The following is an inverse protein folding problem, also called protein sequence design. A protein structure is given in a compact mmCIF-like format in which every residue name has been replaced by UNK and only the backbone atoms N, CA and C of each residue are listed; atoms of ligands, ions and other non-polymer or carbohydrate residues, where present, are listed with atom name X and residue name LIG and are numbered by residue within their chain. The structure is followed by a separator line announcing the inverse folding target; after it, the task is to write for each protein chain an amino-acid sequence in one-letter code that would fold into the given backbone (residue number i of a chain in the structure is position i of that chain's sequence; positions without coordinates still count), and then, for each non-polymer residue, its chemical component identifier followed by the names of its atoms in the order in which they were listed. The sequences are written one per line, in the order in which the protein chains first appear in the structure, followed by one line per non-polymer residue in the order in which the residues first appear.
data_IF_906302635585
#
_entry.id   IF_906302635585
#
_cell.length_a   1.000
_cell.length_b   1.000
_cell.length_c   1.000
_cell.angle_alpha   90.00
_cell.angle_beta   90.00
_cell.angle_gamma   90.00
#
_symmetry.space_group_name_H-M   'P 1'
#
loop_
_entity.id
_entity.type
_entity.pdbx_description
1 polymer ?
#
# COMPACT_ATOMS: atom_id res chain seq x y z
N UNK A 1 -55.42 16.99 -79.72
CA UNK A 1 -55.33 15.49 -78.63
C UNK A 1 -54.28 16.48 -77.94
N UNK A 2 -54.84 15.83 -76.32
CA UNK A 2 -54.53 15.81 -74.81
C UNK A 2 -52.93 14.89 -75.31
N UNK A 3 -51.50 15.51 -74.96
CA UNK A 3 -51.47 14.30 -73.65
C UNK A 3 -49.81 15.16 -73.65
N UNK A 4 -49.92 15.46 -72.05
CA UNK A 4 -48.65 16.23 -71.75
C UNK A 4 -48.48 15.04 -70.44
N UNK A 5 -47.20 14.81 -70.61
CA UNK A 5 -45.85 14.25 -69.56
C UNK A 5 -45.27 15.11 -68.68
N UNK A 6 -45.54 15.11 -67.62
CA UNK A 6 -44.81 15.03 -65.97
C UNK A 6 -43.64 15.89 -65.69
N UNK A 7 -43.77 16.18 -64.54
CA UNK A 7 -43.18 17.24 -63.89
C UNK A 7 -41.38 16.23 -63.37
N UNK A 8 -40.74 16.93 -63.48
CA UNK A 8 -39.03 16.55 -63.51
C UNK A 8 -39.27 16.95 -61.66
N UNK A 9 -39.35 15.80 -61.07
CA UNK A 9 -38.72 16.39 -59.55
C UNK A 9 -37.68 17.09 -59.36
N UNK A 10 -37.28 17.82 -58.44
CA UNK A 10 -36.63 18.84 -58.02
C UNK A 10 -35.31 17.79 -56.92
N UNK A 11 -33.89 18.55 -57.43
CA UNK A 11 -32.89 18.04 -57.07
C UNK A 11 -32.82 18.17 -54.87
N UNK A 12 -34.14 19.27 -54.46
CA UNK A 12 -34.03 19.49 -53.43
C UNK A 12 -34.81 18.25 -52.70
N UNK A 13 -36.10 17.76 -53.18
CA UNK A 13 -37.08 16.77 -53.06
C UNK A 13 -35.86 15.13 -53.15
N UNK A 14 -34.94 15.00 -53.72
CA UNK A 14 -34.32 13.64 -53.51
C UNK A 14 -33.47 13.65 -52.26
N UNK A 15 -33.18 15.37 -51.89
CA UNK A 15 -31.99 15.29 -50.59
C UNK A 15 -32.80 14.97 -48.99
N UNK A 16 -34.26 15.19 -49.47
CA UNK A 16 -35.44 15.38 -48.16
C UNK A 16 -35.71 13.70 -47.95
N UNK A 17 -36.27 13.29 -48.89
CA UNK A 17 -35.78 11.48 -49.09
C UNK A 17 -34.68 10.98 -48.68
N UNK A 18 -33.43 11.45 -49.00
CA UNK A 18 -32.39 10.71 -48.82
C UNK A 18 -31.87 10.83 -46.96
N UNK A 19 -32.45 11.83 -46.38
CA UNK A 19 -32.24 12.17 -45.12
C UNK A 19 -32.97 10.99 -44.38
N UNK A 20 -34.28 11.14 -45.30
CA UNK A 20 -35.56 10.48 -44.08
C UNK A 20 -35.41 8.84 -44.42
N UNK A 21 -34.77 8.50 -45.82
CA UNK A 21 -33.94 7.21 -45.75
C UNK A 21 -32.97 6.88 -44.79
N UNK A 22 -32.04 7.58 -44.96
CA UNK A 22 -30.91 7.41 -43.86
C UNK A 22 -31.56 7.04 -42.17
N UNK A 23 -32.25 8.07 -41.49
CA UNK A 23 -33.03 7.88 -40.29
C UNK A 23 -33.15 7.01 -40.14
N UNK A 24 -34.17 6.43 -41.43
CA UNK A 24 -34.88 4.71 -40.70
C UNK A 24 -34.25 3.64 -40.86
N UNK A 25 -33.01 3.97 -41.75
CA UNK A 25 -32.00 3.08 -41.27
C UNK A 25 -31.14 3.21 -40.48
N UNK A 26 -31.03 3.70 -39.68
CA UNK A 26 -30.46 4.35 -38.12
C UNK A 26 -31.24 3.62 -37.03
N UNK A 27 -32.50 3.65 -37.04
CA UNK A 27 -33.65 3.45 -36.86
C UNK A 27 -33.86 1.95 -36.94
N UNK A 28 -33.48 1.20 -37.77
CA UNK A 28 -33.60 0.22 -37.84
C UNK A 28 -32.77 -0.84 -37.66
N UNK A 29 -31.47 -0.14 -37.92
CA UNK A 29 -30.02 -0.95 -37.43
C UNK A 29 -30.25 -1.12 -35.88
N UNK A 30 -30.48 0.68 -35.09
CA UNK A 30 -30.92 0.76 -33.70
C UNK A 30 -31.54 -0.40 -33.11
N UNK A 31 -32.87 -0.70 -33.66
CA UNK A 31 -34.24 -1.16 -33.13
C UNK A 31 -33.11 -2.89 -33.49
N UNK A 32 -32.89 -3.18 -34.37
CA UNK A 32 -31.98 -4.96 -34.24
C UNK A 32 -31.01 -4.63 -33.39
N UNK A 33 -29.97 -3.85 -33.03
CA UNK A 33 -29.29 -3.91 -32.34
C UNK A 33 -30.15 -4.24 -30.62
N UNK A 34 -31.18 -3.17 -30.35
CA UNK A 34 -31.24 -3.28 -29.36
C UNK A 34 -32.40 -4.60 -29.03
N UNK A 35 -32.91 -5.42 -30.26
CA UNK A 35 -33.99 -6.24 -30.64
C UNK A 35 -32.64 -7.60 -30.14
N UNK A 36 -31.46 -7.70 -30.84
CA UNK A 36 -30.25 -8.46 -31.07
C UNK A 36 -29.51 -8.43 -29.39
N UNK A 37 -29.16 -7.24 -28.94
CA UNK A 37 -28.20 -7.39 -27.68
C UNK A 37 -29.20 -7.55 -26.41
N UNK A 38 -30.53 -7.09 -26.51
CA UNK A 38 -31.58 -7.01 -25.48
C UNK A 38 -32.34 -8.67 -25.13
N UNK A 39 -32.10 -9.21 -26.40
CA UNK A 39 -32.28 -11.13 -26.19
C UNK A 39 -30.91 -11.84 -25.66
N UNK A 40 -29.99 -11.55 -25.88
CA UNK A 40 -28.43 -11.95 -25.54
C UNK A 40 -28.29 -11.77 -23.94
N UNK A 41 -28.99 -10.94 -23.31
CA UNK A 41 -28.81 -10.32 -22.28
C UNK A 41 -28.98 -11.10 -20.79
N UNK A 42 -30.47 -11.69 -21.98
CA UNK A 42 -31.75 -12.52 -20.61
C UNK A 42 -31.50 -13.69 -20.71
N UNK A 43 -30.80 -14.47 -21.62
CA UNK A 43 -30.53 -16.19 -21.83
C UNK A 43 -29.01 -16.49 -21.10
N UNK A 44 -28.21 -15.67 -21.38
CA UNK A 44 -26.34 -15.93 -20.73
C UNK A 44 -26.33 -15.91 -19.35
N UNK A 45 -27.38 -15.74 -18.25
CA UNK A 45 -27.17 -16.36 -17.29
C UNK A 45 -28.38 -17.92 -16.78
N UNK A 46 -29.28 -18.43 -17.74
CA UNK A 46 -29.58 -19.04 -17.69
C UNK A 46 -29.39 -20.88 -18.35
N UNK A 47 -28.56 -20.18 -19.46
CA UNK A 47 -27.82 -21.14 -20.22
C UNK A 47 -26.69 -22.02 -19.81
N UNK A 48 -26.14 -21.27 -18.61
CA UNK A 48 -24.59 -21.74 -17.79
C UNK A 48 -24.84 -22.75 -16.36
N UNK A 49 -25.98 -22.54 -16.01
CA UNK A 49 -26.80 -23.11 -15.22
C UNK A 49 -27.22 -24.64 -15.70
N UNK A 50 -27.80 -24.68 -16.89
CA UNK A 50 -28.39 -26.06 -17.17
C UNK A 50 -27.10 -27.21 -17.63
N UNK A 51 -26.31 -26.62 -18.28
CA UNK A 51 -24.78 -27.23 -18.44
C UNK A 51 -24.43 -28.04 -17.28
N UNK A 52 -24.75 -27.26 -16.06
CA UNK A 52 -24.37 -27.47 -14.69
C UNK A 52 -24.70 -29.15 -14.14
N UNK A 53 -26.61 -29.06 -14.44
CA UNK A 53 -27.40 -30.23 -13.77
C UNK A 53 -27.51 -30.98 -15.13
N UNK A 54 -27.15 -31.13 -15.81
CA UNK A 54 -27.29 -32.42 -16.90
C UNK A 54 -25.62 -33.34 -17.02
N UNK A 55 -24.75 -32.69 -16.27
CA UNK A 55 -23.18 -33.12 -15.82
C UNK A 55 -23.52 -33.77 -14.31
N UNK A 56 -24.42 -33.54 -13.98
CA UNK A 56 -24.44 -33.85 -12.12
C UNK A 56 -25.09 -35.57 -12.34
N UNK A 57 -25.08 -36.13 -13.35
CA UNK A 57 -25.36 -37.83 -12.95
C UNK A 57 -24.38 -38.71 -14.06
N UNK A 58 -23.65 -39.45 -12.32
CA UNK A 58 -22.68 -40.38 -12.37
C UNK A 58 -21.48 -39.92 -12.22
N UNK A 59 -21.64 -39.14 -10.60
CA UNK A 59 -20.37 -39.00 -9.90
C UNK A 59 -20.24 -40.28 -9.37
N UNK A 60 -18.46 -40.84 -9.64
CA UNK A 60 -17.91 -41.81 -9.31
C UNK A 60 -17.48 -41.38 -7.14
N UNK A 61 -17.86 -42.06 -6.61
CA UNK A 61 -17.31 -41.50 -5.13
C UNK A 61 -15.72 -40.52 -4.99
N UNK A 62 -15.89 -39.56 -5.28
CA UNK A 62 -14.99 -38.21 -4.75
C UNK A 62 -15.03 -37.41 -4.00
N UNK A 63 -15.41 -38.11 -2.70
CA UNK A 63 -14.89 -37.68 -1.20
C UNK A 63 -13.35 -37.78 -0.77
N UNK A 64 -12.48 -38.52 -1.44
CA UNK A 64 -11.56 -38.93 -0.99
C UNK A 64 -10.33 -37.95 -1.84
N UNK A 65 -11.03 -37.23 -3.08
CA UNK A 65 -9.42 -36.25 -3.70
C UNK A 65 -9.53 -34.82 -3.38
N UNK A 66 -10.80 -34.34 -3.25
CA UNK A 66 -11.01 -33.07 -2.67
C UNK A 66 -10.47 -32.74 -0.93
N UNK A 67 -10.25 -33.67 -0.15
CA UNK A 67 -9.31 -34.31 1.13
C UNK A 67 -7.95 -34.21 0.78
N UNK A 68 -7.56 -34.89 -0.58
CA UNK A 68 -6.40 -34.68 -0.72
C UNK A 68 -5.54 -33.58 -1.49
N UNK A 69 -6.17 -32.80 -1.70
CA UNK A 69 -5.82 -31.71 -3.00
C UNK A 69 -5.81 -30.55 -1.68
N UNK A 70 -6.68 -30.34 -0.53
CA UNK A 70 -7.25 -29.77 0.70
C UNK A 70 -5.85 -30.08 1.17
N UNK A 71 -5.74 -31.07 1.93
CA UNK A 71 -4.42 -31.41 2.62
C UNK A 71 -2.80 -31.24 1.91
N UNK A 72 -2.90 -31.26 0.72
CA UNK A 72 -1.28 -30.91 -0.20
C UNK A 72 -1.36 -29.58 -0.05
N UNK A 73 -2.57 -28.55 -0.07
CA UNK A 73 -2.13 -26.99 0.28
C UNK A 73 -2.34 -26.82 1.84
N UNK A 74 -2.90 -27.17 2.56
CA UNK A 74 -2.98 -27.72 3.93
C UNK A 74 -1.10 -27.73 4.56
N UNK A 75 -0.97 -28.68 3.85
CA UNK A 75 0.53 -29.03 4.59
C UNK A 75 1.52 -28.20 3.32
N UNK A 76 1.43 -27.26 2.29
CA UNK A 76 1.97 -26.35 1.54
C UNK A 76 2.16 -25.30 2.45
N UNK A 77 1.35 -24.87 2.95
CA UNK A 77 1.21 -23.58 3.80
C UNK A 77 2.12 -24.09 5.16
N UNK A 78 1.06 -24.92 5.55
CA UNK A 78 1.90 -25.60 6.76
C UNK A 78 3.77 -25.79 6.82
N UNK A 79 4.14 -26.74 5.71
CA UNK A 79 5.32 -26.85 5.06
C UNK A 79 6.45 -25.16 5.32
N UNK A 80 5.81 -24.10 4.76
CA UNK A 80 6.27 -22.65 4.14
C UNK A 80 6.05 -21.93 5.99
N UNK A 81 4.87 -21.89 6.54
CA UNK A 81 4.77 -21.56 8.03
C UNK A 81 5.88 -22.25 8.45
N UNK A 82 6.25 -23.16 9.02
CA UNK A 82 6.99 -23.84 9.73
C UNK A 82 8.63 -24.23 9.29
N UNK A 83 9.03 -24.00 7.94
CA UNK A 83 10.01 -23.36 7.41
C UNK A 83 10.39 -21.80 7.69
N UNK A 84 9.11 -21.20 7.74
CA UNK A 84 9.68 -19.76 7.98
C UNK A 84 9.83 -19.56 9.51
N UNK A 85 9.49 -20.43 10.36
CA UNK A 85 9.07 -20.20 12.02
C UNK A 85 10.39 -21.09 12.40
N UNK A 86 10.83 -22.29 11.89
CA UNK A 86 12.45 -22.58 11.66
C UNK A 86 13.73 -21.72 11.40
N UNK A 87 13.79 -20.91 10.98
CA UNK A 87 14.85 -19.77 10.11
C UNK A 87 14.45 -18.92 10.85
N UNK A 88 12.79 -18.39 11.59
CA UNK A 88 13.27 -17.43 12.67
C UNK A 88 13.39 -17.67 13.77
N UNK A 89 13.28 -18.57 14.24
CA UNK A 89 13.75 -19.51 15.82
C UNK A 89 15.11 -20.39 15.56
N UNK A 90 16.03 -19.94 14.29
CA UNK A 90 17.60 -20.02 14.06
C UNK A 90 18.32 -19.64 15.20
N UNK A 91 18.76 -20.46 16.45
CA UNK A 91 19.29 -19.52 17.53
C UNK A 91 20.59 -19.03 16.53
N UNK A 92 21.00 -17.06 16.79
CA UNK A 92 22.52 -16.70 16.20
C UNK A 92 23.37 -17.32 16.41
N UNK A 93 24.39 -17.44 15.41
CA UNK A 93 25.56 -18.06 16.20
C UNK A 93 26.44 -17.99 16.85
N UNK A 94 27.41 -18.41 17.71
CA UNK A 94 27.81 -17.78 18.92
C UNK A 94 28.91 -16.79 18.41
N UNK A 95 29.59 -16.72 17.07
CA UNK A 95 30.27 -15.59 17.06
C UNK A 95 28.76 -14.23 16.68
N UNK A 96 27.72 -14.44 16.16
CA UNK A 96 26.96 -13.21 15.80
C UNK A 96 26.49 -12.97 17.46
N UNK A 97 26.43 -13.96 18.20
CA UNK A 97 25.87 -13.19 19.74
C UNK A 97 26.73 -12.50 20.39
N UNK A 98 28.39 -12.90 20.31
CA UNK A 98 29.57 -12.41 20.90
C UNK A 98 29.91 -10.69 20.14
N UNK A 99 29.56 -11.05 19.38
CA UNK A 99 29.63 -9.57 18.11
C UNK A 99 28.66 -8.77 18.55
N UNK A 100 27.47 -8.92 18.34
CA UNK A 100 26.48 -8.15 18.72
C UNK A 100 26.50 -7.70 20.46
N UNK A 101 26.76 -8.71 21.11
CA UNK A 101 26.72 -8.03 22.46
C UNK A 101 28.03 -7.42 23.30
N UNK A 102 29.00 -7.52 22.46
CA UNK A 102 30.40 -6.43 22.06
C UNK A 102 29.99 -5.03 21.99
N UNK A 103 28.61 -4.94 20.62
CA UNK A 103 28.67 -3.65 20.17
C UNK A 103 27.26 -2.97 20.99
N UNK A 104 26.69 -3.81 21.67
CA UNK A 104 25.74 -2.96 22.75
C UNK A 104 26.45 -2.63 23.76
N UNK A 105 27.25 -2.89 24.29
CA UNK A 105 28.13 -2.47 25.20
C UNK A 105 28.23 -0.82 26.00
N UNK A 106 27.78 -0.69 26.75
CA UNK A 106 28.52 0.77 27.31
C UNK A 106 29.82 1.25 27.07
N UNK A 107 30.27 2.26 26.71
CA UNK A 107 31.51 2.24 26.12
C UNK A 107 32.01 3.84 26.20
N UNK A 108 33.30 4.19 26.66
CA UNK A 108 33.77 5.49 27.43
C UNK A 108 33.38 6.53 26.06
N UNK A 109 33.82 6.10 24.93
CA UNK A 109 33.06 7.29 24.15
C UNK A 109 32.15 6.63 22.98
N UNK A 110 30.82 7.49 22.68
CA UNK A 110 30.29 7.11 22.17
C UNK A 110 29.80 6.84 21.03
N UNK A 111 29.40 5.80 20.05
CA UNK A 111 28.84 5.93 18.88
C UNK A 111 28.01 6.82 18.41
N UNK A 112 28.00 7.13 17.07
CA UNK A 112 26.87 7.81 16.31
C UNK A 112 25.70 6.81 16.31
N UNK A 113 24.81 8.06 16.76
CA UNK A 113 23.84 7.51 17.08
C UNK A 113 22.66 6.75 16.30
N UNK A 114 22.35 5.42 16.11
CA UNK A 114 21.66 5.10 15.11
C UNK A 114 19.85 5.92 15.17
N UNK A 115 19.44 6.14 14.23
CA UNK A 115 18.23 6.51 13.97
C UNK A 115 17.31 5.38 13.53
N UNK A 116 15.67 5.04 14.11
CA UNK A 116 14.81 4.11 13.39
C UNK A 116 13.79 5.27 13.22
N UNK A 117 13.85 4.50 11.66
CA UNK A 117 12.77 5.01 11.30
C UNK A 117 11.34 4.64 10.99
N UNK A 118 9.78 4.98 11.43
CA UNK A 118 9.28 4.44 11.90
C UNK A 118 8.04 4.61 10.63
N UNK A 119 7.12 4.20 9.83
CA UNK A 119 5.85 4.48 9.12
C UNK A 119 5.00 3.95 10.10
N UNK A 120 3.91 4.66 10.16
CA UNK A 120 2.49 3.73 10.35
C UNK A 120 1.34 3.97 9.50
N UNK A 121 0.26 3.16 9.64
CA UNK A 121 -0.65 3.22 8.38
C UNK A 121 -1.10 4.47 8.25
N UNK A 122 -1.32 5.06 8.87
CA UNK A 122 -1.88 6.28 8.81
C UNK A 122 -1.49 7.43 7.96
N UNK A 123 0.09 7.56 7.82
CA UNK A 123 1.26 8.27 7.17
C UNK A 123 0.81 8.83 5.74
N UNK A 124 0.85 10.26 5.96
CA UNK A 124 0.29 10.61 4.29
C UNK A 124 1.85 10.63 3.64
N UNK A 125 1.19 10.89 2.25
CA UNK A 125 2.43 10.79 1.21
C UNK A 125 3.42 11.43 1.45
N UNK A 126 3.09 13.00 2.01
CA UNK A 126 3.83 13.90 2.26
C UNK A 126 4.92 13.91 3.53
N UNK A 127 4.53 13.01 4.18
CA UNK A 127 5.20 12.63 5.67
C UNK A 127 6.22 11.91 5.29
N UNK A 128 5.67 10.60 4.37
CA UNK A 128 6.77 9.12 3.71
C UNK A 128 7.83 10.24 3.32
N UNK A 129 7.11 10.96 2.00
CA UNK A 129 8.29 11.67 1.49
C UNK A 129 9.66 12.39 2.51
N UNK A 130 9.35 13.06 3.27
CA UNK A 130 10.25 13.82 4.11
C UNK A 130 10.60 12.97 4.86
N UNK A 131 10.36 11.39 5.18
CA UNK A 131 11.11 10.15 6.33
C UNK A 131 12.09 10.00 5.28
N UNK A 132 11.84 9.92 3.99
CA UNK A 132 12.48 9.44 3.10
C UNK A 132 13.77 10.59 2.68
N UNK A 133 14.05 11.74 2.74
CA UNK A 133 14.90 12.85 2.83
C UNK A 133 15.60 12.47 4.19
N UNK A 134 15.43 12.26 5.12
CA UNK A 134 15.76 12.34 6.38
C UNK A 134 16.31 10.54 6.36
N UNK A 135 16.30 9.66 5.57
CA UNK A 135 17.20 8.77 5.66
C UNK A 135 18.02 9.16 4.54
N UNK A 136 17.69 10.06 3.82
CA UNK A 136 18.82 10.05 2.75
C UNK A 136 20.24 11.24 3.54
N UNK A 137 19.71 11.97 4.44
CA UNK A 137 20.49 12.84 5.32
C UNK A 137 21.18 11.59 6.50
N UNK A 138 20.69 10.99 7.27
CA UNK A 138 21.49 10.29 8.21
C UNK A 138 22.17 8.82 7.98
N UNK A 139 22.19 8.74 6.48
CA UNK A 139 23.13 7.21 6.15
C UNK A 139 24.84 7.74 6.53
N UNK A 140 25.16 6.56 7.14
CA UNK A 140 24.78 4.82 7.24
C UNK A 140 23.64 4.92 8.30
N UNK A 141 24.05 5.78 9.30
CA UNK A 141 23.26 5.06 10.77
C UNK A 141 21.97 5.76 10.79
N UNK A 142 21.08 4.63 10.19
CA UNK A 142 19.66 5.01 9.85
C UNK A 142 19.03 3.51 9.54
N UNK A 143 18.39 3.17 10.12
CA UNK A 143 17.22 1.80 9.78
C UNK A 143 15.65 1.89 9.28
N UNK A 144 15.67 2.16 8.51
CA UNK A 144 14.06 2.44 7.37
C UNK A 144 12.82 1.55 7.45
N UNK A 145 12.29 1.56 8.77
CA UNK A 145 11.17 0.36 8.16
C UNK A 145 10.18 0.36 6.98
N UNK A 146 10.43 0.14 5.95
CA UNK A 146 9.25 0.00 5.18
C UNK A 146 8.08 -0.54 4.96
N UNK A 147 7.79 -1.79 5.70
CA UNK A 147 6.16 -1.94 6.52
C UNK A 147 5.61 -1.25 6.99
N UNK A 148 4.15 -0.96 7.07
CA UNK A 148 3.76 -0.10 7.39
C UNK A 148 2.96 -0.51 8.88
N UNK A 149 3.29 0.24 10.06
CA UNK A 149 3.16 -0.38 11.37
C UNK A 149 1.52 -0.24 11.91
N UNK A 150 1.21 -0.88 12.22
CA UNK A 150 -0.41 -1.08 12.74
C UNK A 150 -0.94 0.13 14.01
N UNK A 151 0.38 -0.54 14.80
CA UNK A 151 -0.13 -0.23 16.41
C UNK A 151 1.06 0.08 17.16
N UNK A 152 2.12 0.64 17.11
CA UNK A 152 3.48 1.85 17.01
C UNK A 152 2.36 3.32 17.11
N UNK A 153 1.61 3.38 18.64
CA UNK A 153 1.43 4.65 19.05
C UNK A 153 2.64 4.95 20.07
N UNK A 154 3.34 6.10 19.51
CA UNK A 154 4.34 6.46 20.57
C UNK A 154 3.69 6.55 22.18
N UNK A 155 2.68 7.07 22.24
CA UNK A 155 1.54 7.87 23.54
C UNK A 155 0.80 6.82 24.17
N UNK A 156 0.65 5.53 23.45
CA UNK A 156 -0.55 4.84 23.89
C UNK A 156 0.41 3.50 24.54
N UNK A 157 1.01 3.01 23.57
CA UNK A 157 1.71 1.80 23.49
C UNK A 157 3.85 1.46 23.11
N UNK A 158 4.41 1.90 24.01
CA UNK A 158 6.18 2.68 23.94
C UNK A 158 6.32 1.08 24.02
N UNK A 159 6.16 -0.12 24.32
CA UNK A 159 6.76 -1.70 24.29
C UNK A 159 7.25 -2.18 23.05
N UNK A 160 6.29 -1.56 22.17
CA UNK A 160 6.30 -1.85 20.63
C UNK A 160 8.16 -1.28 19.99
N UNK A 161 8.00 -0.25 20.87
CA UNK A 161 8.74 1.16 20.57
C UNK A 161 10.88 0.53 20.72
N UNK A 162 10.45 0.27 22.13
CA UNK A 162 11.90 -0.30 22.93
C UNK A 162 11.66 -1.54 22.43
N UNK A 163 11.50 -2.74 21.87
CA UNK A 163 11.39 -4.00 21.09
C UNK A 163 12.34 -3.15 20.35
N UNK A 164 11.92 -2.55 18.86
CA UNK A 164 12.62 -2.41 17.78
C UNK A 164 13.88 -1.41 18.36
N UNK A 165 14.12 -0.64 19.69
CA UNK A 165 15.17 -0.32 19.90
C UNK A 165 15.91 -0.88 20.08
N UNK A 166 15.79 -2.16 20.79
CA UNK A 166 16.76 -3.36 20.97
C UNK A 166 17.38 -4.00 19.92
N UNK A 167 16.31 -4.53 19.12
CA UNK A 167 16.42 -5.19 17.93
C UNK A 167 17.79 -4.52 16.96
N UNK A 168 17.55 -3.17 17.36
CA UNK A 168 18.30 -2.42 15.71
C UNK A 168 19.49 -1.39 16.89
N UNK A 169 19.42 -1.62 18.14
CA UNK A 169 20.45 -0.42 18.85
C UNK A 169 20.53 0.54 18.35
N UNK A 170 18.95 0.88 18.40
CA UNK A 170 18.69 2.80 18.25
C UNK A 170 18.22 3.83 19.14
N UNK A 171 18.94 4.26 19.70
CA UNK A 171 18.55 5.32 20.43
C UNK A 171 17.71 6.92 19.75
N UNK A 172 17.66 7.05 18.57
CA UNK A 172 16.67 7.58 18.01
C UNK A 172 15.62 7.08 17.59
N UNK A 173 14.25 7.34 17.58
CA UNK A 173 13.50 7.24 16.97
C UNK A 173 12.75 7.92 16.20
N UNK A 174 12.02 8.01 15.37
CA UNK A 174 11.12 8.95 14.44
C UNK A 174 9.85 7.92 13.92
N UNK A 175 8.60 9.00 13.83
CA UNK A 175 7.47 8.34 13.70
C UNK A 175 6.77 8.62 12.67
N UNK A 176 6.05 8.53 11.89
CA UNK A 176 5.35 9.38 10.51
C UNK A 176 4.13 8.41 10.90
N UNK A 177 3.05 9.87 11.42
CA UNK A 177 1.67 9.48 11.89
C UNK A 177 0.65 10.81 11.10
N UNK A 178 -0.29 10.30 10.83
CA UNK A 178 -1.30 11.49 10.52
C UNK A 178 -3.03 11.35 11.00
N UNK A 179 -3.27 12.41 11.19
CA UNK A 179 -4.72 12.30 12.33
C UNK A 179 -5.84 13.44 12.04
N UNK A 180 -6.70 14.19 11.44
CA UNK A 180 -7.10 14.39 11.64
C UNK A 180 -7.46 16.09 12.63
N UNK A 181 -7.11 15.55 14.07
CA UNK A 181 -6.30 16.44 14.85
C UNK A 181 -5.05 16.91 14.74
N UNK A 182 -4.19 16.16 14.30
CA UNK A 182 -2.97 16.56 13.59
C UNK A 182 -2.30 15.87 12.64
N UNK A 183 -2.59 16.32 11.22
CA UNK A 183 -2.61 16.65 9.88
C UNK A 183 -0.66 16.54 10.04
N UNK A 184 0.12 15.55 9.27
CA UNK A 184 1.21 15.78 8.85
C UNK A 184 2.21 15.46 9.92
N UNK A 185 2.15 14.70 10.80
CA UNK A 185 2.66 14.88 12.07
C UNK A 185 3.77 13.94 11.92
N UNK A 186 4.61 14.73 12.68
CA UNK A 186 6.26 13.67 12.59
C UNK A 186 6.45 14.01 13.79
N UNK A 187 6.99 12.85 14.80
CA UNK A 187 7.41 12.58 16.19
C UNK A 187 8.08 12.04 15.99
N UNK A 188 9.21 12.99 16.90
CA UNK A 188 10.66 12.66 17.12
C UNK A 188 10.95 12.06 18.55
N UNK A 189 11.85 11.18 18.96
CA UNK A 189 12.13 11.36 20.12
C UNK A 189 13.18 10.19 20.57
N UNK A 190 13.92 10.16 22.14
CA UNK A 190 14.93 9.36 21.93
C UNK A 190 14.96 8.88 23.01
N UNK A 191 15.71 7.83 23.03
CA UNK A 191 15.65 6.77 24.34
C UNK A 191 17.11 6.42 24.66
N UNK A 192 16.79 6.41 25.79
CA UNK A 192 17.82 6.18 26.46
C UNK A 192 17.75 4.49 27.55
N UNK A 193 19.17 3.70 27.64
CA UNK A 193 18.85 2.45 27.68
C UNK A 193 17.52 1.77 27.22
N UNK A 194 17.13 1.91 25.86
CA UNK A 194 16.23 1.39 25.46
C UNK A 194 15.34 1.97 25.60
N UNK A 195 14.61 2.53 26.64
CA UNK A 195 13.34 3.38 27.26
C UNK A 195 13.39 4.49 27.10
N UNK A 196 11.83 5.02 26.45
CA UNK A 196 11.26 6.37 26.28
C UNK A 196 11.87 7.21 27.04
N UNK A 197 12.05 8.44 26.99
CA UNK A 197 12.48 9.70 27.88
C UNK A 197 11.87 10.90 27.67
N UNK A 198 11.72 11.59 25.77
CA UNK A 198 11.11 12.49 26.28
C UNK A 198 11.13 12.30 24.06
N UNK A 199 9.74 12.98 23.73
CA UNK A 199 8.73 13.13 22.60
C UNK A 199 8.53 14.49 22.46
N UNK A 200 9.09 14.66 21.16
CA UNK A 200 8.78 16.15 20.65
C UNK A 200 8.32 16.29 19.39
N UNK A 201 7.17 16.92 18.95
CA UNK A 201 6.76 16.81 17.62
C UNK A 201 6.51 18.07 16.84
N UNK A 202 6.68 18.23 15.77
CA UNK A 202 7.26 18.80 14.38
C UNK A 202 6.99 19.08 12.96
N UNK A 203 6.91 19.88 11.82
CA UNK A 203 6.48 20.37 10.46
C UNK A 203 7.66 20.35 10.37
N UNK A 204 7.75 19.96 8.69
CA UNK A 204 8.92 19.67 8.09
C UNK A 204 9.00 20.05 6.53
N UNK A 205 10.08 20.65 6.75
CA UNK A 205 10.73 21.17 5.40
C UNK A 205 11.84 19.96 4.34
N UNK A 206 12.15 20.20 3.18
CA UNK A 206 13.13 19.62 2.19
C UNK A 206 14.65 19.79 2.44
N UNK A 207 15.32 18.98 2.31
CA UNK A 207 17.16 18.79 2.88
C UNK A 207 17.57 18.17 1.37
N UNK A 208 18.99 18.14 1.84
CA UNK A 208 19.75 17.66 1.19
C UNK A 208 21.35 16.34 1.79
N UNK A 209 21.55 15.68 1.06
CA UNK A 209 22.12 14.36 1.64
C UNK A 209 23.34 14.09 2.05
N UNK A 210 24.21 13.71 3.07
CA UNK A 210 25.73 13.28 2.91
C UNK A 210 27.04 14.28 3.52
N UNK A 211 26.43 15.77 3.86
CA UNK A 211 27.58 16.25 4.37
C UNK A 211 27.10 17.13 5.98
N UNK A 212 27.71 16.74 6.62
CA UNK A 212 28.06 17.48 8.29
C UNK A 212 27.21 18.69 8.29
N UNK A 213 25.91 18.90 8.34
CA UNK A 213 25.21 20.44 8.32
C UNK A 213 26.12 21.16 9.24
N UNK A 214 25.89 22.52 8.50
CA UNK A 214 25.97 23.84 9.42
C UNK A 214 24.79 24.11 10.57
N UNK A 215 25.13 24.03 11.70
CA UNK A 215 23.50 24.47 12.21
C UNK A 215 23.52 25.44 12.55
N UNK A 216 22.68 26.63 11.65
CA UNK A 216 22.12 27.88 12.60
C UNK A 216 21.47 28.05 13.02
N UNK A 217 20.76 28.31 14.39
CA UNK A 217 20.24 29.00 15.53
C UNK A 217 19.85 30.25 15.61
N UNK A 218 19.07 30.79 15.02
CA UNK A 218 18.50 31.94 15.52
C UNK A 218 17.29 32.64 16.35
N UNK A 219 17.46 33.62 17.08
CA UNK A 219 16.61 33.56 18.35
C UNK A 219 16.31 33.93 19.51
N UNK A 220 15.97 34.66 20.09
CA UNK A 220 16.17 35.14 21.48
C UNK A 220 15.94 33.81 22.32
N UNK A 221 14.58 32.98 22.03
CA UNK A 221 13.62 31.81 22.40
C UNK A 221 15.26 30.43 22.71
N UNK A 222 16.44 30.38 21.90
CA UNK A 222 17.33 29.52 22.20
C UNK A 222 18.22 29.97 23.21
N UNK A 223 18.42 31.21 23.34
CA UNK A 223 19.22 31.50 24.64
C UNK A 223 19.04 31.32 25.97
N UNK A 224 17.99 31.23 25.96
CA UNK A 224 16.84 31.36 27.59
C UNK A 224 17.00 29.56 28.16
N UNK A 225 17.90 29.33 29.16
CA UNK A 225 17.97 28.34 30.10
C UNK A 225 16.47 28.27 30.81
N UNK A 226 15.70 27.44 30.53
CA UNK A 226 14.20 27.32 31.49
C UNK A 226 14.91 25.31 31.84
N UNK A 227 15.18 25.63 33.32
CA UNK A 227 15.83 24.88 34.21
C UNK A 227 14.14 23.75 34.54
#
# INVERSE_FOLDING_TARGET
MMVSPDRGLSAFDYYESLKATANLVIYVMGFIWICCFGLFAVTYPSFKVIQIIDRLGSIPDQSEEEDHLLDQEKRSKSKRTLKLIVLLLKPKTSEERDSSNTENRKKETENCKTALLIREISASGTVVNCLKDIVQLKKPHVVFFNKKNNDSLPFEDITKLEFFSQENDASLFLMATHNKKRPHNLIMGRMFDHRFTKTTSFFVAKLAAGIKPCLIFTGEAFEQQEN
#
